data_IF_252221576849
#
_entry.id   IF_252221576849
#
_cell.length_a   1.000
_cell.length_b   1.000
_cell.length_c   1.000
_cell.angle_alpha   90.00
_cell.angle_beta   90.00
_cell.angle_gamma   90.00
#
_symmetry.space_group_name_H-M   'P 1'
#
loop_
_entity.id
_entity.type
_entity.pdbx_description
1 polymer ?
#
# COMPACT_ATOMS: atom_id res chain seq x y z
N UNK A 1 27.98 -15.53 19.93
CA UNK A 1 27.86 -15.04 18.65
C UNK A 1 26.78 -14.52 17.95
N UNK A 2 25.55 -15.00 18.15
CA UNK A 2 24.34 -14.79 17.37
C UNK A 2 23.88 -13.56 17.77
N UNK A 3 23.93 -12.94 19.20
CA UNK A 3 23.53 -11.36 19.62
C UNK A 3 24.27 -10.45 19.44
N UNK A 4 25.61 -10.78 18.80
CA UNK A 4 26.68 -9.47 18.87
C UNK A 4 26.32 -9.43 17.20
N UNK A 5 26.52 -10.26 16.71
CA UNK A 5 25.95 -10.07 14.88
C UNK A 5 24.86 -9.21 14.95
N UNK A 6 23.56 -9.85 15.80
CA UNK A 6 22.17 -8.65 15.68
C UNK A 6 22.57 -7.31 16.09
N UNK A 7 23.05 -7.33 17.35
CA UNK A 7 23.35 -5.81 17.64
C UNK A 7 23.98 -4.90 16.88
N UNK A 8 25.40 -5.19 16.06
CA UNK A 8 26.33 -4.77 14.98
C UNK A 8 25.53 -4.53 13.43
N UNK A 9 24.16 -5.52 13.15
CA UNK A 9 23.25 -5.89 12.04
C UNK A 9 22.30 -4.34 11.89
N UNK A 10 21.44 -4.86 13.26
CA UNK A 10 20.54 -4.20 13.37
C UNK A 10 20.36 -3.05 14.64
N UNK A 11 21.14 -3.36 15.74
CA UNK A 11 20.76 -2.98 17.33
C UNK A 11 20.26 -3.90 18.23
N UNK A 12 19.11 -3.81 18.58
CA UNK A 12 18.42 -4.52 19.47
C UNK A 12 17.15 -4.51 19.02
N UNK A 13 16.73 -3.98 17.70
CA UNK A 13 15.74 -3.93 17.51
C UNK A 13 15.23 -5.48 17.27
N UNK A 14 14.05 -5.81 17.08
CA UNK A 14 13.15 -6.98 16.38
C UNK A 14 13.03 -6.94 14.79
N UNK A 15 13.21 -7.80 14.27
CA UNK A 15 12.97 -7.50 12.70
C UNK A 15 11.58 -8.07 12.42
N UNK A 16 10.50 -7.45 12.24
CA UNK A 16 9.75 -7.46 10.90
C UNK A 16 9.70 -7.08 9.99
N UNK A 17 9.56 -7.85 9.14
CA UNK A 17 9.56 -7.45 7.72
C UNK A 17 8.80 -6.00 7.63
N UNK A 18 7.25 -5.78 7.81
CA UNK A 18 7.24 -4.55 7.87
C UNK A 18 7.03 -3.72 9.46
N UNK A 19 7.09 -2.89 9.35
CA UNK A 19 7.17 -1.94 11.16
C UNK A 19 5.32 -1.26 10.46
N UNK A 20 4.71 -1.69 11.56
CA UNK A 20 3.34 -0.60 12.04
C UNK A 20 3.90 0.65 12.77
N UNK A 21 3.44 1.66 11.65
CA UNK A 21 3.89 3.03 12.58
C UNK A 21 2.49 3.76 12.57
N UNK A 22 2.38 5.41 12.89
CA UNK A 22 0.84 6.00 13.63
C UNK A 22 2.13 7.20 12.74
N UNK A 23 0.69 8.19 11.72
CA UNK A 23 1.25 9.26 10.52
C UNK A 23 0.59 10.00 11.60
N UNK A 24 1.04 11.21 12.11
CA UNK A 24 0.32 12.32 13.03
C UNK A 24 -0.31 13.17 12.44
N UNK A 25 -0.12 13.73 10.95
CA UNK A 25 -0.74 14.38 10.43
C UNK A 25 -0.85 14.51 9.10
N UNK A 26 0.23 14.42 8.20
CA UNK A 26 0.97 13.67 7.05
C UNK A 26 2.11 12.64 6.88
N UNK A 27 2.16 12.47 5.57
CA UNK A 27 3.49 11.69 5.56
C UNK A 27 3.98 12.21 4.61
N UNK A 28 5.30 12.53 5.49
CA UNK A 28 6.76 13.35 5.19
C UNK A 28 7.00 13.32 3.82
N UNK A 29 7.19 11.58 3.98
CA UNK A 29 8.04 11.44 2.61
C UNK A 29 7.43 11.66 1.19
N UNK A 30 8.28 11.56 0.29
CA UNK A 30 7.86 12.36 -0.98
C UNK A 30 8.14 11.56 -2.53
N UNK A 31 7.36 11.49 -3.38
CA UNK A 31 7.33 10.42 -4.19
C UNK A 31 7.35 11.33 -5.67
N UNK A 32 8.51 10.92 -6.57
CA UNK A 32 8.12 11.98 -7.82
C UNK A 32 8.28 10.72 -8.78
N UNK A 33 7.70 11.26 -9.78
CA UNK A 33 7.76 10.44 -11.11
C UNK A 33 8.56 11.06 -12.37
N UNK A 34 9.66 10.50 -12.43
CA UNK A 34 10.48 10.70 -14.08
C UNK A 34 10.41 10.52 -15.25
N UNK A 35 9.80 11.34 -15.97
CA UNK A 35 9.03 11.17 -17.19
C UNK A 35 9.44 11.92 -18.26
N UNK A 36 11.12 11.84 -19.17
CA UNK A 36 11.26 12.73 -20.46
C UNK A 36 12.02 13.88 -20.03
N UNK A 37 12.54 13.55 -18.69
CA UNK A 37 13.30 14.48 -17.45
C UNK A 37 12.42 15.10 -16.85
N UNK A 38 11.09 15.21 -17.06
CA UNK A 38 10.27 15.92 -15.86
C UNK A 38 9.77 15.22 -14.56
N UNK A 39 9.81 15.96 -13.82
CA UNK A 39 9.43 15.54 -12.47
C UNK A 39 8.50 15.89 -11.88
N UNK A 40 7.42 14.54 -11.82
CA UNK A 40 6.13 15.24 -11.18
C UNK A 40 5.83 14.45 -10.01
N UNK A 41 5.19 15.17 -8.65
CA UNK A 41 5.03 14.98 -7.64
C UNK A 41 3.55 13.89 -7.84
N UNK A 42 3.77 12.72 -7.43
CA UNK A 42 2.90 11.89 -7.57
C UNK A 42 3.12 11.28 -5.85
N UNK A 43 3.17 11.93 -5.09
CA UNK A 43 2.74 11.60 -3.29
C UNK A 43 1.31 11.23 -2.99
N UNK A 44 1.13 10.52 -2.70
CA UNK A 44 -0.19 9.86 -2.77
C UNK A 44 -1.05 9.66 -3.76
N UNK A 45 -0.43 9.77 -5.06
CA UNK A 45 -1.17 9.31 -6.57
C UNK A 45 -0.51 8.60 -6.61
N UNK A 46 0.06 7.46 -6.14
CA UNK A 46 1.03 5.95 -6.68
C UNK A 46 0.99 4.74 -5.23
N UNK A 47 0.66 3.97 -5.90
CA UNK A 47 0.46 2.57 -5.03
C UNK A 47 0.69 1.39 -5.64
N UNK A 48 0.89 0.62 -4.38
CA UNK A 48 1.71 -1.11 -5.24
C UNK A 48 -0.02 -1.79 -5.11
N UNK A 49 0.02 -2.62 -6.18
CA UNK A 49 -1.42 -2.90 -6.89
C UNK A 49 -1.28 -4.86 -7.55
N UNK A 50 0.18 -5.21 -7.63
CA UNK A 50 0.54 -6.63 -7.44
C UNK A 50 2.01 -6.68 -6.99
N UNK A 51 2.21 -7.42 -6.41
CA UNK A 51 3.67 -8.04 -6.20
C UNK A 51 4.13 -8.93 -7.07
N UNK A 52 3.54 -10.11 -7.74
CA UNK A 52 4.54 -10.49 -9.31
C UNK A 52 3.26 -10.68 -10.13
N UNK A 53 4.15 -10.36 -11.06
CA UNK A 53 4.89 -8.98 -11.04
C UNK A 53 4.59 -7.91 -10.04
N UNK A 54 5.75 -7.43 -10.00
CA UNK A 54 5.15 -5.85 -9.13
C UNK A 54 5.00 -4.72 -10.38
N UNK A 55 3.79 -4.46 -9.71
CA UNK A 55 3.50 -3.32 -10.62
C UNK A 55 2.80 -2.28 -9.48
N UNK A 56 2.92 -1.12 -10.04
CA UNK A 56 2.57 -0.13 -9.66
C UNK A 56 1.20 0.69 -10.43
N UNK A 57 0.02 1.05 -9.77
CA UNK A 57 -0.68 2.60 -10.09
C UNK A 57 -0.01 3.54 -10.03
N UNK A 58 -0.24 4.40 -10.91
CA UNK A 58 0.31 5.73 -11.20
C UNK A 58 -1.04 6.86 -11.53
N UNK A 59 -1.40 7.91 -11.13
CA UNK A 59 -2.60 8.47 -11.15
C UNK A 59 -1.84 9.59 -11.70
N UNK A 60 -2.48 10.39 -12.78
CA UNK A 60 -2.08 11.21 -13.61
C UNK A 60 -2.98 12.39 -14.37
N UNK A 61 -3.25 13.60 -13.77
CA UNK A 61 -4.54 14.23 -14.19
C UNK A 61 -3.69 15.30 -15.34
N UNK A 62 -2.77 15.57 -15.82
CA UNK A 62 -2.30 17.01 -15.83
C UNK A 62 -1.88 15.99 -17.60
N UNK A 63 -2.82 16.66 -18.71
CA UNK A 63 -2.54 16.47 -20.26
C UNK A 63 -0.87 16.08 -20.75
N UNK A 64 -0.43 17.19 -20.28
CA UNK A 64 1.09 17.44 -20.60
C UNK A 64 1.90 16.20 -19.94
N UNK A 65 1.27 15.87 -19.11
CA UNK A 65 2.36 14.44 -18.03
C UNK A 65 1.91 13.20 -18.79
N UNK A 66 0.36 13.10 -18.86
CA UNK A 66 -0.03 11.90 -19.76
C UNK A 66 0.44 11.99 -20.77
N UNK A 67 0.54 12.99 -21.71
CA UNK A 67 1.55 12.86 -23.25
C UNK A 67 2.84 12.31 -23.08
N UNK A 68 3.29 12.29 -21.84
CA UNK A 68 4.77 12.25 -21.42
C UNK A 68 4.64 10.57 -21.58
N UNK A 69 3.83 10.46 -20.53
CA UNK A 69 4.21 8.86 -20.23
C UNK A 69 3.42 7.80 -20.90
N UNK A 70 2.82 7.97 -22.33
CA UNK A 70 2.27 7.58 -23.21
C UNK A 70 3.02 7.62 -24.40
N UNK A 71 4.55 8.50 -25.05
CA UNK A 71 5.42 8.72 -25.10
C UNK A 71 6.75 7.81 -24.91
N UNK A 72 6.51 8.28 -23.71
CA UNK A 72 8.13 7.06 -22.45
C UNK A 72 8.24 5.60 -23.11
N UNK A 73 9.48 5.56 -22.89
CA UNK A 73 9.45 4.11 -22.85
C UNK A 73 10.04 3.30 -21.51
N UNK A 74 10.23 4.25 -20.76
CA UNK A 74 10.52 4.33 -19.33
C UNK A 74 10.97 5.03 -18.93
N UNK A 75 10.14 4.76 -17.26
CA UNK A 75 9.51 5.57 -16.53
C UNK A 75 10.44 5.28 -15.26
N UNK A 76 10.99 6.72 -14.04
CA UNK A 76 11.34 6.29 -12.89
C UNK A 76 10.05 7.07 -11.81
N UNK A 77 10.52 6.30 -10.34
CA UNK A 77 10.04 6.37 -8.84
C UNK A 77 10.87 6.85 -8.34
N UNK A 78 11.21 7.63 -7.87
CA UNK A 78 11.87 8.58 -6.68
C UNK A 78 11.28 8.58 -5.37
N UNK A 79 11.89 7.87 -4.32
CA UNK A 79 11.42 7.82 -2.79
C UNK A 79 12.20 8.60 -2.07
N UNK A 80 12.05 10.08 -1.32
CA UNK A 80 13.07 10.94 -0.69
C UNK A 80 12.06 10.71 0.84
N UNK A 81 12.82 11.34 2.28
CA UNK A 81 12.67 11.49 3.05
C UNK A 81 11.58 12.19 3.62
N UNK A 82 11.49 13.41 2.65
CA UNK A 82 11.01 14.78 3.03
C UNK A 82 11.64 15.44 3.45
N UNK A 83 12.73 16.32 3.39
CA UNK A 83 13.18 17.27 4.29
C UNK A 83 12.52 18.54 4.21
N UNK A 84 12.23 19.34 5.53
CA UNK A 84 11.46 20.33 4.97
C UNK A 84 12.44 21.42 4.35
N UNK A 85 11.90 21.64 3.48
CA UNK A 85 12.51 22.84 2.78
C UNK A 85 14.01 22.64 1.43
N UNK A 86 14.12 21.67 1.13
CA UNK A 86 14.38 20.98 0.11
C UNK A 86 14.04 20.37 -1.26
N UNK A 87 14.55 20.94 -1.84
CA UNK A 87 13.77 20.29 -3.57
C UNK A 87 13.98 18.70 -4.12
N UNK A 88 13.33 18.39 -4.80
CA UNK A 88 13.13 16.96 -4.81
C UNK A 88 14.53 16.06 -5.09
N UNK A 89 15.81 16.99 -5.75
CA UNK A 89 16.97 16.67 -6.18
C UNK A 89 18.10 17.03 -4.97
N UNK A 90 17.54 18.12 -3.69
CA UNK A 90 18.54 18.06 -2.88
C UNK A 90 18.07 17.61 -1.22
N UNK A 91 16.47 16.51 -1.88
CA UNK A 91 16.34 15.30 -0.61
C UNK A 91 17.42 13.87 -0.56
N UNK A 92 17.53 13.84 0.39
CA UNK A 92 18.01 12.17 0.37
C UNK A 92 17.34 11.20 -0.57
N UNK A 93 17.75 10.68 -1.32
CA UNK A 93 17.24 9.93 -2.31
C UNK A 93 17.00 8.39 -1.38
N UNK A 94 16.05 7.90 -0.94
CA UNK A 94 15.80 6.28 0.08
C UNK A 94 15.97 5.19 -1.17
N UNK A 95 15.43 5.16 -2.15
CA UNK A 95 14.80 4.32 -3.27
C UNK A 95 14.45 5.10 -4.43
N UNK A 96 15.05 4.04 -5.62
CA UNK A 96 14.31 4.21 -7.22
C UNK A 96 14.21 3.17 -7.94
N UNK A 97 13.46 2.94 -8.40
CA UNK A 97 12.48 1.98 -9.23
C UNK A 97 12.46 2.69 -10.53
N UNK A 98 12.65 1.38 -11.92
CA UNK A 98 12.46 1.73 -13.36
C UNK A 98 11.71 1.07 -13.59
N UNK A 99 11.13 1.41 -14.65
CA UNK A 99 9.56 0.75 -14.68
C UNK A 99 9.49 0.77 -16.37
N UNK A 100 8.24 -0.14 -16.95
CA UNK A 100 8.33 -0.09 -18.10
C UNK A 100 6.68 0.12 -18.01
N UNK A 101 5.92 0.82 -18.82
CA UNK A 101 4.71 0.82 -19.06
C UNK A 101 3.69 -0.47 -19.87
N UNK A 102 2.98 -0.64 -18.87
CA UNK A 102 1.84 -2.05 -19.24
C UNK A 102 0.56 -1.82 -19.84
N UNK A 103 -0.02 -0.83 -19.30
CA UNK A 103 -1.52 -0.40 -19.16
C UNK A 103 -2.11 0.85 -19.05
N UNK A 104 -2.92 1.62 -18.77
CA UNK A 104 -3.41 2.35 -18.84
C UNK A 104 -5.12 2.18 -18.73
N UNK A 105 -5.86 3.05 -17.16
CA UNK A 105 -6.97 2.63 -17.54
C UNK A 105 -7.44 4.47 -17.27
N UNK A 106 -8.22 5.21 -18.21
CA UNK A 106 -8.19 6.34 -18.75
C UNK A 106 -9.88 6.93 -18.40
N UNK A 107 -10.09 8.35 -17.36
CA UNK A 107 -11.09 8.58 -17.19
C UNK A 107 -11.04 10.59 -17.71
N UNK A 108 -12.35 11.19 -17.28
CA UNK A 108 -12.37 12.66 -17.87
C UNK A 108 -11.92 13.16 -16.65
N UNK A 109 -11.03 13.19 -15.80
CA UNK A 109 -10.23 13.72 -15.12
C UNK A 109 -8.78 13.72 -14.86
N UNK A 110 -8.32 12.51 -15.17
CA UNK A 110 -6.96 11.63 -15.12
C UNK A 110 -6.71 10.19 -16.04
N UNK A 111 -5.75 9.41 -16.06
CA UNK A 111 -5.14 8.10 -16.02
C UNK A 111 -4.84 7.57 -15.22
N UNK A 112 -5.01 6.52 -14.80
CA UNK A 112 -4.00 5.46 -13.96
C UNK A 112 -2.95 4.51 -15.34
N UNK A 113 -1.97 4.88 -14.57
CA UNK A 113 -0.51 4.48 -15.55
C UNK A 113 -0.20 3.01 -14.90
N UNK A 114 -0.34 1.77 -15.59
CA UNK A 114 -0.18 0.50 -14.84
C UNK A 114 1.81 0.36 -15.39
N UNK A 115 2.46 0.56 -14.14
CA UNK A 115 3.88 0.68 -14.71
C UNK A 115 4.10 -0.98 -13.41
N UNK A 116 4.86 -1.48 -14.41
CA UNK A 116 5.86 -3.00 -14.40
C UNK A 116 6.93 -2.67 -13.85
N UNK A 117 7.50 -2.91 -13.17
CA UNK A 117 8.96 -2.97 -12.40
C UNK A 117 9.95 -3.71 -13.32
N UNK A 118 11.31 -2.89 -13.73
CA UNK A 118 12.26 -3.83 -14.71
C UNK A 118 13.54 -3.54 -13.45
N UNK A 119 13.81 -2.45 -12.77
CA UNK A 119 14.78 -2.77 -11.72
C UNK A 119 14.11 -1.32 -10.37
N UNK A 120 15.28 -2.32 -9.35
CA UNK A 120 15.02 -1.41 -7.96
C UNK A 120 16.46 -0.92 -7.52
N UNK A 121 16.67 0.03 -6.49
CA UNK A 121 17.72 0.30 -6.14
C UNK A 121 16.61 1.16 -4.67
N UNK A 122 17.86 0.66 -3.75
CA UNK A 122 17.52 1.26 -2.50
C UNK A 122 19.36 1.51 -1.56
N UNK A 123 18.94 3.00 -0.90
CA UNK A 123 19.83 3.52 -0.52
C UNK A 123 19.74 3.47 1.03
N UNK A 124 18.92 3.50 2.19
CA UNK A 124 18.64 3.16 3.30
C UNK A 124 20.00 2.60 3.98
N UNK A 125 20.62 2.09 3.59
CA UNK A 125 22.05 1.01 3.91
C UNK A 125 23.06 0.96 3.07
N UNK A 126 24.48 0.89 3.45
CA UNK A 126 25.02 0.33 2.53
C UNK A 126 24.98 -1.33 2.35
N UNK A 127 25.15 -1.08 0.90
CA UNK A 127 25.59 -2.23 -0.24
C UNK A 127 25.86 -3.98 0.70
N UNK A 128 26.55 -3.93 1.58
CA UNK A 128 27.24 -4.88 2.09
C UNK A 128 26.17 -5.15 3.34
N UNK A 129 25.78 -4.52 4.15
CA UNK A 129 25.01 -4.44 5.36
C UNK A 129 23.69 -5.02 4.94
N UNK A 130 23.64 -4.29 3.88
CA UNK A 130 22.09 -4.47 3.30
C UNK A 130 22.12 -6.32 2.64
N UNK A 131 23.10 -6.45 1.76
CA UNK A 131 22.95 -7.78 1.59
C UNK A 131 23.34 -8.76 2.90
N UNK A 132 23.91 -8.75 4.17
CA UNK A 132 23.77 -9.56 5.11
C UNK A 132 22.45 -9.65 6.12
N UNK A 133 21.90 -8.43 5.79
CA UNK A 133 20.21 -8.82 6.25
C UNK A 133 19.42 -9.54 5.82
N UNK A 134 19.72 -9.24 4.02
CA UNK A 134 18.69 -9.83 3.46
C UNK A 134 18.75 -11.60 3.64
N UNK A 135 20.40 -11.96 3.40
CA UNK A 135 20.83 -13.56 3.50
C UNK A 135 20.60 -14.25 4.77
N UNK A 136 20.38 -13.03 5.59
CA UNK A 136 20.40 -13.75 7.08
C UNK A 136 18.78 -13.63 7.80
N UNK A 137 17.91 -12.80 7.10
CA UNK A 137 16.84 -12.71 7.81
C UNK A 137 15.63 -13.04 6.53
N UNK A 138 15.61 -12.71 5.24
CA UNK A 138 14.71 -12.32 4.35
C UNK A 138 15.02 -14.17 3.15
N UNK A 139 16.29 -14.45 2.98
CA UNK A 139 16.73 -15.39 1.78
C UNK A 139 15.37 -16.87 2.92
N UNK A 140 15.23 -17.31 3.72
CA UNK A 140 14.53 -18.32 4.03
C UNK A 140 13.13 -18.12 3.82
N UNK A 141 12.24 -17.30 3.62
CA UNK A 141 11.02 -17.11 3.32
C UNK A 141 10.37 -17.15 1.36
N UNK A 142 11.46 -17.86 0.63
CA UNK A 142 11.29 -17.82 -0.62
C UNK A 142 11.91 -16.47 -1.45
N UNK A 143 11.82 -14.88 -0.41
CA UNK A 143 12.17 -14.38 -1.10
C UNK A 143 13.44 -13.61 -2.25
N UNK A 144 13.03 -13.51 -3.58
CA UNK A 144 14.22 -12.97 -4.10
C UNK A 144 14.90 -12.06 -3.53
N UNK A 145 16.22 -11.43 -3.58
CA UNK A 145 16.99 -10.24 -3.50
C UNK A 145 16.18 -9.35 -4.48
N UNK A 146 15.85 -9.57 -5.60
CA UNK A 146 14.94 -8.33 -6.48
C UNK A 146 13.79 -8.05 -6.08
N UNK A 147 12.68 -8.59 -5.59
CA UNK A 147 11.47 -8.57 -4.75
C UNK A 147 11.69 -8.02 -3.55
N UNK A 148 12.94 -8.24 -2.40
CA UNK A 148 13.15 -7.59 -1.76
C UNK A 148 13.46 -5.90 -1.60
N UNK A 149 14.42 -5.67 -2.42
CA UNK A 149 15.18 -4.55 -2.72
C UNK A 149 13.22 -3.52 -3.00
N UNK A 150 12.62 -4.47 -4.38
CA UNK A 150 11.66 -3.61 -4.49
C UNK A 150 10.34 -3.13 -3.43
N UNK A 151 10.04 -4.30 -2.44
CA UNK A 151 9.51 -4.24 -1.04
C UNK A 151 10.14 -3.25 -0.54
N UNK A 152 11.19 -3.35 0.08
CA UNK A 152 11.87 -1.89 0.37
C UNK A 152 11.63 -0.57 0.36
N UNK A 153 11.75 -0.58 -1.42
CA UNK A 153 11.09 1.00 -1.66
C UNK A 153 9.97 1.36 -1.66
N UNK A 154 9.25 0.02 -2.11
CA UNK A 154 7.49 0.52 -2.13
C UNK A 154 7.11 0.86 -1.17
N UNK A 155 7.48 0.56 0.26
CA UNK A 155 7.63 0.58 1.80
C UNK A 155 8.15 1.40 2.27
N UNK A 156 9.05 2.30 1.62
CA UNK A 156 9.60 3.49 2.09
C UNK A 156 8.69 4.54 1.47
N UNK A 157 7.37 4.33 1.03
CA UNK A 157 6.37 5.36 1.72
C UNK A 157 5.50 4.49 2.57
N UNK A 158 5.02 5.08 3.71
CA UNK A 158 3.77 4.92 4.48
C UNK A 158 2.75 4.59 3.34
N UNK A 159 2.20 3.19 3.56
CA UNK A 159 1.18 2.15 3.40
C UNK A 159 -0.05 2.25 4.33
N UNK A 160 -1.12 3.15 3.92
CA UNK A 160 -2.40 2.84 5.28
C UNK A 160 -2.61 1.91 4.93
N UNK A 161 -3.26 0.91 6.36
CA UNK A 161 -4.14 -0.10 5.98
C UNK A 161 -5.18 0.35 6.33
N UNK A 162 -6.60 -0.03 5.12
CA UNK A 162 -7.38 -0.08 5.41
C UNK A 162 -8.45 -1.18 6.06
N UNK A 163 -9.43 -1.36 6.13
CA UNK A 163 -10.44 -2.50 6.20
C UNK A 163 -11.17 -3.15 5.00
N UNK A 164 -11.19 -4.33 4.50
CA UNK A 164 -12.25 -4.60 3.73
C UNK A 164 -13.57 -5.19 3.84
N UNK A 165 -14.55 -4.64 3.55
CA UNK A 165 -15.55 -5.89 4.12
C UNK A 165 -16.74 -5.82 2.34
N UNK A 166 -17.17 -7.36 2.77
CA UNK A 166 -17.90 -7.92 1.60
C UNK A 166 -18.98 -8.50 1.68
N UNK A 167 -19.79 -8.86 1.52
CA UNK A 167 -21.00 -9.79 1.50
C UNK A 167 -21.87 -10.11 0.26
N UNK A 168 -21.83 -11.62 0.08
CA UNK A 168 -23.02 -12.40 -0.72
C UNK A 168 -23.52 -13.54 0.37
N UNK A 169 -24.57 -13.14 0.06
CA UNK A 169 -26.13 -13.89 0.85
C UNK A 169 -25.92 -14.16 1.90
N UNK A 170 -25.64 -15.59 2.82
CA UNK A 170 -24.79 -15.65 4.20
C UNK A 170 -23.23 -15.47 3.90
N UNK A 171 -22.85 -15.67 3.39
CA UNK A 171 -21.17 -14.87 3.09
C UNK A 171 -20.31 -13.57 3.69
N UNK A 172 -20.28 -13.49 4.37
CA UNK A 172 -19.39 -11.96 4.44
C UNK A 172 -17.76 -12.71 4.86
N UNK A 173 -16.70 -11.70 4.41
CA UNK A 173 -15.77 -11.17 4.96
C UNK A 173 -14.86 -9.60 5.30
N UNK A 174 -14.39 -9.82 6.16
CA UNK A 174 -13.94 -8.52 6.74
C UNK A 174 -12.44 -8.38 6.94
N UNK A 175 -11.49 -7.91 6.05
CA UNK A 175 -10.20 -8.36 5.95
C UNK A 175 -9.43 -7.03 5.85
N UNK A 176 -7.93 -7.02 6.23
CA UNK A 176 -7.06 -5.55 6.37
C UNK A 176 -6.55 -6.03 5.16
N UNK A 177 -6.28 -4.50 4.26
CA UNK A 177 -5.55 -4.15 3.03
C UNK A 177 -4.94 -3.23 2.68
N UNK A 178 -3.50 -2.94 2.25
CA UNK A 178 -2.95 -2.12 1.97
C UNK A 178 -2.56 -1.81 0.67
N UNK A 179 -2.21 -2.89 -0.41
CA UNK A 179 -2.94 -2.80 -1.63
C UNK A 179 -3.80 -2.35 -2.43
N UNK A 180 -4.28 -0.63 -2.01
CA UNK A 180 -5.18 -0.13 -2.57
C UNK A 180 -4.46 1.53 -2.86
N UNK A 181 -5.49 2.46 -3.55
CA UNK A 181 -5.45 3.71 -3.37
C UNK A 181 -6.71 4.23 -3.45
N UNK A 182 -7.19 5.32 -3.35
CA UNK A 182 -8.11 6.38 -3.49
C UNK A 182 -7.73 7.95 -4.30
N UNK A 183 -8.56 7.58 -5.03
CA UNK A 183 -8.41 8.58 -6.29
C UNK A 183 -9.87 9.61 -6.06
N UNK A 184 -9.29 10.47 -5.11
CA UNK A 184 -10.48 11.63 -5.24
C UNK A 184 -11.09 12.20 -6.12
N UNK A 185 -10.35 12.98 -6.93
CA UNK A 185 -10.76 13.74 -8.39
C UNK A 185 -11.53 13.32 -8.51
N UNK A 186 -11.94 11.97 -8.50
CA UNK A 186 -12.80 10.99 -9.37
C UNK A 186 -13.97 10.23 -8.90
N UNK A 187 -13.22 10.07 -7.82
CA UNK A 187 -14.32 9.01 -6.43
C UNK A 187 -13.92 7.68 -7.62
N UNK A 188 -12.81 7.19 -7.16
CA UNK A 188 -12.42 5.94 -7.23
C UNK A 188 -11.55 5.40 -7.03
N UNK A 189 -11.79 4.28 -6.74
CA UNK A 189 -10.65 3.22 -6.03
C UNK A 189 -10.03 2.00 -6.93
N UNK A 190 -8.60 2.13 -6.53
CA UNK A 190 -7.58 0.89 -7.14
C UNK A 190 -7.47 -0.32 -5.92
N UNK A 191 -7.30 -1.39 -6.22
CA UNK A 191 -7.16 -2.54 -5.25
C UNK A 191 -6.50 -3.41 -5.80
N UNK A 192 -5.20 -3.86 -5.29
CA UNK A 192 -4.52 -5.27 -5.76
C UNK A 192 -4.99 -6.59 -5.16
N UNK A 193 -5.75 -7.11 -5.54
CA UNK A 193 -6.20 -8.22 -5.02
C UNK A 193 -5.69 -9.73 -4.86
N UNK A 194 -5.54 -10.14 -4.19
CA UNK A 194 -4.46 -11.53 -4.36
C UNK A 194 -5.42 -12.67 -5.04
N UNK A 195 -4.92 -13.44 -6.03
CA UNK A 195 -5.71 -14.73 -6.56
C UNK A 195 -5.94 -15.55 -5.44
N UNK A 196 -4.97 -16.01 -4.68
CA UNK A 196 -4.95 -17.00 -3.50
C UNK A 196 -6.35 -16.40 -2.05
N UNK A 197 -6.93 -15.21 -2.66
CA UNK A 197 -7.85 -14.58 -1.63
C UNK A 197 -8.90 -15.10 -2.14
N UNK A 198 -9.24 -16.70 -1.00
CA UNK A 198 -10.97 -16.67 -1.36
C UNK A 198 -11.75 -15.74 -1.47
N UNK A 199 -12.11 -14.78 -0.96
CA UNK A 199 -13.47 -13.48 -1.61
C UNK A 199 -13.10 -13.44 -2.78
N UNK A 200 -11.87 -13.09 -3.42
CA UNK A 200 -11.86 -12.49 -4.97
C UNK A 200 -13.05 -12.95 -5.90
N UNK A 201 -13.55 -14.10 -6.44
CA UNK A 201 -14.19 -14.55 -6.90
C UNK A 201 -15.49 -14.18 -6.83
N UNK A 202 -15.84 -14.18 -5.07
CA UNK A 202 -17.53 -13.45 -4.82
C UNK A 202 -17.27 -11.65 -4.90
N UNK A 203 -16.52 -11.35 -4.79
CA UNK A 203 -16.18 -9.82 -4.41
C UNK A 203 -16.64 -9.40 -6.36
N UNK A 204 -15.82 -10.52 -7.29
CA UNK A 204 -16.07 -9.87 -9.18
C UNK A 204 -17.92 -10.23 -9.36
N UNK A 205 -18.14 -11.34 -8.72
CA UNK A 205 -19.69 -11.67 -8.96
C UNK A 205 -20.60 -10.43 -8.36
N UNK A 206 -20.09 -9.81 -7.31
CA UNK A 206 -21.15 -9.46 -6.54
C UNK A 206 -20.99 -8.45 -7.29
N UNK A 207 -19.75 -7.68 -7.42
CA UNK A 207 -19.44 -6.13 -8.34
C UNK A 207 -19.20 -5.12 -6.78
N UNK A 208 -19.39 -5.47 -5.64
CA UNK A 208 -19.27 -4.56 -4.39
C UNK A 208 -18.29 -5.23 -3.67
N UNK A 209 -17.78 -3.68 -2.90
CA UNK A 209 -17.21 -4.25 -1.38
C UNK A 209 -17.29 -2.97 -0.54
N UNK A 210 -16.49 -2.82 0.59
CA UNK A 210 -17.35 -1.44 1.50
C UNK A 210 -15.27 -1.27 1.67
N UNK A 211 -15.05 -0.03 1.92
CA UNK A 211 -13.57 0.62 1.97
C UNK A 211 -13.90 1.23 3.49
N UNK A 212 -13.12 1.05 4.63
CA UNK A 212 -13.38 1.14 6.00
C UNK A 212 -12.51 1.82 6.40
N UNK A 213 -12.31 3.12 7.00
CA UNK A 213 -10.83 3.86 7.57
C UNK A 213 -10.41 3.37 8.66
N UNK A 214 -9.15 2.68 9.33
CA UNK A 214 -9.29 1.99 10.63
C UNK A 214 -8.38 3.14 11.47
N UNK A 215 -8.93 3.15 12.73
CA UNK A 215 -8.24 3.95 13.87
C UNK A 215 -7.32 3.36 14.44
N UNK A 216 -6.07 3.51 14.53
CA UNK A 216 -4.67 2.79 15.05
C UNK A 216 -4.75 2.04 16.43
N UNK A 217 -5.72 2.34 17.06
CA UNK A 217 -6.02 2.11 18.47
C UNK A 217 -6.64 0.35 18.55
N UNK A 218 -7.15 0.24 17.01
CA UNK A 218 -8.10 -1.15 16.79
C UNK A 218 -6.80 -2.14 15.99
N UNK A 219 -5.32 -2.10 16.25
CA UNK A 219 -4.72 -2.88 15.74
C UNK A 219 -4.69 -4.12 15.79
N UNK A 220 -4.96 -4.34 16.94
CA UNK A 220 -4.69 -5.75 17.66
C UNK A 220 -6.28 -6.36 17.03
N UNK A 221 -7.07 -5.99 16.97
CA UNK A 221 -8.02 -6.48 15.89
C UNK A 221 -7.88 -6.43 14.82
N UNK A 222 -7.59 -5.67 13.94
CA UNK A 222 -7.16 -5.34 12.99
C UNK A 222 -6.12 -6.77 11.89
N UNK A 223 -5.35 -7.09 13.08
CA UNK A 223 -4.35 -8.25 12.80
C UNK A 223 -4.77 -9.41 13.10
N UNK A 224 -5.96 -9.56 13.92
CA UNK A 224 -6.83 -10.82 14.02
C UNK A 224 -7.28 -11.26 12.76
N UNK A 225 -7.68 -9.74 11.98
CA UNK A 225 -8.77 -10.39 10.63
C UNK A 225 -7.77 -11.03 10.11
N UNK A 226 -5.81 -10.08 9.97
CA UNK A 226 -4.81 -10.70 8.78
C UNK A 226 -4.97 -12.38 8.85
N UNK A 227 -4.76 -12.85 9.94
CA UNK A 227 -4.69 -14.04 10.50
C UNK A 227 -5.05 -15.24 9.32
N UNK A 228 -6.98 -14.94 8.82
CA UNK A 228 -7.43 -15.56 8.89
C UNK A 228 -7.84 -15.20 7.09
N UNK A 229 -7.25 -14.55 6.62
CA UNK A 229 -6.90 -14.59 5.07
C UNK A 229 -7.10 -15.50 3.90
N UNK A 230 -6.92 -16.73 3.95
CA UNK A 230 -6.40 -18.02 3.66
C UNK A 230 -7.81 -18.79 4.24
N UNK A 231 -8.39 -18.86 5.08
CA UNK A 231 -9.48 -19.62 5.40
C UNK A 231 -11.11 -19.03 5.84
N UNK A 232 -11.58 -19.94 5.87
CA UNK A 232 -13.56 -19.05 5.86
C UNK A 232 -13.44 -18.10 7.10
N UNK A 233 -13.87 -17.09 7.32
CA UNK A 233 -14.16 -16.19 8.13
C UNK A 233 -14.81 -16.55 9.24
N UNK A 234 -14.34 -16.29 10.03
CA UNK A 234 -15.54 -16.82 11.66
C UNK A 234 -16.92 -16.21 11.40
N UNK A 235 -17.66 -16.78 12.22
CA UNK A 235 -19.16 -16.49 12.15
C UNK A 235 -19.04 -15.29 12.81
N UNK A 236 -20.09 -14.34 12.60
CA UNK A 236 -20.30 -12.81 12.91
C UNK A 236 -20.40 -12.72 14.53
N UNK A 237 -20.98 -13.78 15.33
CA UNK A 237 -20.67 -13.34 16.92
C UNK A 237 -19.17 -13.73 17.32
N UNK A 238 -18.32 -14.32 16.58
CA UNK A 238 -16.76 -14.60 16.87
C UNK A 238 -16.11 -13.80 16.16
N UNK A 239 -16.52 -12.91 15.98
CA UNK A 239 -15.56 -11.34 15.33
C UNK A 239 -15.12 -10.80 16.50
N UNK A 240 -13.76 -9.82 16.48
CA UNK A 240 -13.06 -9.26 17.78
C UNK A 240 -14.36 -8.02 18.29
N UNK A 241 -15.04 -7.78 17.70
CA UNK A 241 -15.81 -6.04 17.92
C UNK A 241 -17.01 -6.40 17.27
N UNK A 242 -17.77 -5.56 17.49
CA UNK A 242 -19.41 -5.61 17.16
C UNK A 242 -19.26 -5.13 15.33
N UNK A 243 -20.70 -5.37 14.84
CA UNK A 243 -20.46 -4.70 13.52
C UNK A 243 -21.83 -3.99 13.71
N UNK A 244 -21.67 -3.07 12.14
CA UNK A 244 -23.05 -2.34 11.80
C UNK A 244 -23.09 -2.47 10.41
N UNK A 245 -24.35 -2.31 9.54
CA UNK A 245 -24.84 -2.46 8.34
C UNK A 245 -23.86 -1.14 7.75
N UNK A 246 -23.38 -1.22 6.03
CA UNK A 246 -23.41 -0.11 5.89
C UNK A 246 -24.53 0.23 4.73
N UNK A 247 -24.64 1.40 4.62
CA UNK A 247 -25.89 2.10 3.96
C UNK A 247 -26.70 1.41 2.56
N UNK A 248 -25.72 1.32 1.67
CA UNK A 248 -26.62 0.87 0.37
C UNK A 248 -26.24 -0.38 0.10
N UNK A 249 -25.14 -1.16 0.73
CA UNK A 249 -24.76 -2.57 0.17
C UNK A 249 -25.38 -3.42 1.87
N UNK A 250 -25.53 -2.91 2.71
CA UNK A 250 -25.86 -3.79 4.01
C UNK A 250 -25.11 -4.68 4.26
N UNK A 251 -23.42 -4.26 4.14
CA UNK A 251 -22.01 -4.94 4.42
C UNK A 251 -22.16 -4.62 6.06
N UNK A 252 -21.37 -5.64 6.25
CA UNK A 252 -20.92 -6.02 7.84
C UNK A 252 -19.35 -5.02 8.03
N UNK A 253 -19.55 -3.45 8.71
CA UNK A 253 -18.61 -2.79 8.68
C UNK A 253 -18.33 -2.99 10.62
N UNK A 254 -16.66 -2.91 10.82
CA UNK A 254 -16.63 -2.94 12.29
C UNK A 254 -17.49 -1.47 12.82
N UNK A 255 -17.56 -1.53 14.22
CA UNK A 255 -18.65 -0.32 14.43
C UNK A 255 -17.41 0.74 15.67
N UNK A 256 -15.92 0.11 15.17
CA UNK A 256 -15.08 1.23 15.56
C UNK A 256 -14.65 2.00 14.17
N UNK A 257 -14.99 1.56 13.42
CA UNK A 257 -14.13 2.45 11.83
C UNK A 257 -14.95 3.65 11.65
N UNK A 258 -14.11 4.96 11.55
CA UNK A 258 -13.87 5.99 11.37
C UNK A 258 -14.74 6.85 10.86
N UNK A 259 -14.83 6.20 9.28
CA UNK A 259 -15.59 6.51 7.93
C UNK A 259 -15.38 5.07 7.51
N UNK A 260 -16.56 4.86 6.06
CA UNK A 260 -16.36 3.90 5.53
C UNK A 260 -16.84 4.85 3.90
N UNK A 261 -16.34 4.20 2.95
CA UNK A 261 -17.13 4.54 1.14
C UNK A 261 -17.52 2.71 0.59
N UNK A 262 -18.68 3.11 0.30
CA UNK A 262 -19.45 1.63 -0.27
C UNK A 262 -18.46 2.22 -1.96
N UNK A 263 -18.27 0.57 -2.80
CA UNK A 263 -17.72 0.79 -3.85
C UNK A 263 -18.22 -0.09 -4.94
N UNK A 264 -18.17 0.46 -6.15
CA UNK A 264 -19.25 -0.65 -6.94
C UNK A 264 -18.02 -0.56 -8.13
N UNK A 265 -17.37 -2.13 -8.14
CA UNK A 265 -16.50 -2.42 -8.91
C UNK A 265 -17.08 -2.51 -10.76
N UNK A 266 -16.34 -1.60 -11.43
CA UNK A 266 -16.59 -1.22 -12.49
C UNK A 266 -15.73 -2.33 -13.22
N UNK A 267 -14.47 -2.12 -13.40
CA UNK A 267 -13.42 -3.15 -14.01
C UNK A 267 -12.57 -3.92 -13.45
N UNK A 268 -11.94 -5.28 -14.00
CA UNK A 268 -11.11 -5.59 -13.59
C UNK A 268 -9.75 -6.23 -14.28
N UNK A 269 -8.63 -6.04 -13.86
CA UNK A 269 -7.78 -6.44 -14.84
C UNK A 269 -6.85 -7.57 -13.80
N UNK A 270 -5.87 -8.64 -14.58
CA UNK A 270 -5.03 -9.60 -14.40
C UNK A 270 -3.77 -9.08 -14.33
N UNK A 271 -3.22 -9.10 -12.92
CA UNK A 271 -1.80 -8.00 -12.78
C UNK A 271 -0.92 -9.06 -12.56
N UNK A 272 -1.31 -10.59 -12.96
CA UNK A 272 -0.29 -11.77 -12.61
C UNK A 272 -1.10 -12.20 -11.00
N UNK A 273 -0.21 -12.27 -10.03
CA UNK A 273 -0.60 -12.78 -8.90
C UNK A 273 -1.80 -12.12 -8.38
N UNK A 274 -2.05 -10.91 -8.29
CA UNK A 274 -3.04 -9.66 -7.88
C UNK A 274 -4.03 -9.21 -9.65
N UNK A 275 -5.43 -9.30 -9.03
CA UNK A 275 -6.45 -9.17 -9.95
C UNK A 275 -6.54 -7.72 -9.35
N UNK A 276 -6.51 -6.24 -10.10
CA UNK A 276 -6.69 -5.39 -9.79
C UNK A 276 -8.51 -4.92 -9.81
N UNK A 277 -8.94 -4.25 -9.27
CA UNK A 277 -10.17 -4.17 -9.15
C UNK A 277 -10.51 -2.48 -9.18
N UNK A 278 -11.27 -1.92 -10.34
CA UNK A 278 -11.02 -0.13 -10.20
C UNK A 278 -12.42 -0.03 -10.32
N UNK A 279 -12.65 0.34 -8.83
CA UNK A 279 -14.15 0.59 -8.33
C UNK A 279 -14.72 1.99 -8.05
N UNK A 280 -15.59 2.50 -8.65
CA UNK A 280 -16.61 3.90 -8.39
C UNK A 280 -16.93 4.03 -6.64
N UNK A 281 -16.77 4.64 -6.09
CA UNK A 281 -17.04 4.95 -4.68
C UNK A 281 -18.27 6.01 -4.26
N UNK A 282 -19.28 5.39 -3.58
CA UNK A 282 -20.05 6.46 -3.39
C UNK A 282 -19.71 7.66 -2.07
N UNK A 283 -20.16 8.12 -1.78
CA UNK A 283 -20.22 9.41 -0.54
C UNK A 283 -19.40 9.34 0.90
N UNK A 284 -18.51 9.52 1.13
CA UNK A 284 -18.12 9.39 2.60
C UNK A 284 -18.88 9.45 3.33
N UNK A 285 -19.23 7.85 4.42
CA UNK A 285 -20.10 7.71 6.20
C UNK A 285 -19.38 8.40 6.77
N UNK A 286 -19.32 9.52 7.41
CA UNK A 286 -18.57 9.48 8.81
C UNK A 286 -19.40 8.93 9.97
N UNK A 287 -18.90 7.86 10.70
CA UNK A 287 -19.28 7.49 11.71
C UNK A 287 -18.78 7.87 13.29
N UNK A 288 -17.46 8.43 13.19
CA UNK A 288 -16.92 8.73 14.65
C UNK A 288 -15.55 9.55 14.05
N UNK A 289 -14.94 10.93 14.92
CA UNK A 289 -13.87 11.49 14.28
C UNK A 289 -12.82 11.00 14.08
N UNK A 290 -11.94 11.23 12.84
CA UNK A 290 -10.70 11.03 13.12
C UNK A 290 -9.94 10.69 14.03
N UNK A 291 -9.28 9.86 13.71
CA UNK A 291 -7.97 9.37 14.75
C UNK A 291 -6.71 9.20 13.76
N UNK A 292 -5.39 9.07 14.45
CA UNK A 292 -4.33 8.62 13.96
C UNK A 292 -4.96 7.28 13.25
N UNK A 293 -4.45 7.32 11.58
CA UNK A 293 -4.68 5.92 11.10
C UNK A 293 -3.58 5.14 11.25
N UNK A 294 -3.71 3.46 10.94
CA UNK A 294 -2.58 2.79 11.27
C UNK A 294 -1.60 2.41 9.61
N UNK A 295 -0.65 2.32 9.15
CA UNK A 295 0.51 2.54 7.96
C UNK A 295 1.54 1.67 8.44
N UNK A 296 1.68 0.57 6.94
CA UNK A 296 2.84 0.13 7.21
C UNK A 296 4.09 0.72 6.87
N UNK A 297 5.36 0.38 7.03
CA UNK A 297 6.52 1.04 6.34
C UNK A 297 7.59 -0.14 6.66
N UNK A 298 8.87 -0.14 5.45
CA UNK A 298 9.67 -1.60 5.52
C UNK A 298 10.35 -1.25 6.72
N UNK A 299 10.30 -2.39 7.37
CA UNK A 299 11.77 -2.01 8.75
C UNK A 299 13.03 -1.52 8.74
N UNK A 300 13.51 -1.89 7.18
CA UNK A 300 14.51 -1.45 6.82
C UNK A 300 14.69 0.60 6.77
N UNK A 301 13.32 0.75 5.98
CA UNK A 301 12.74 2.28 5.95
C UNK A 301 12.91 2.84 7.91
N UNK A 302 11.93 2.38 8.47
CA UNK A 302 12.09 2.91 9.97
C UNK A 302 13.41 2.65 10.58
N UNK A 303 13.90 1.74 10.37
CA UNK A 303 15.65 1.68 10.97
C UNK A 303 16.21 3.21 10.14
N UNK A 304 16.13 3.50 9.05
CA UNK A 304 16.90 4.76 8.33
C UNK A 304 16.25 6.13 8.92
N UNK A 305 14.90 5.98 9.17
CA UNK A 305 14.41 7.21 9.35
C UNK A 305 14.96 7.43 11.21
N UNK A 306 15.30 6.48 11.85
CA UNK A 306 15.46 6.19 13.68
C UNK A 306 16.63 6.73 13.53
N UNK A 307 17.75 6.39 12.80
CA UNK A 307 19.16 6.85 12.42
C UNK A 307 19.30 8.71 11.56
N UNK A 308 18.25 9.22 11.39
CA UNK A 308 18.09 10.77 11.83
C UNK A 308 16.63 11.39 12.30
N UNK A 309 16.73 10.60 13.30
CA UNK A 309 15.33 11.14 14.73
C UNK A 309 14.22 11.73 13.72
N UNK A 310 14.21 10.89 12.60
CA UNK A 310 12.69 11.39 12.33
C UNK A 310 11.87 9.85 12.07
N UNK A 311 11.99 9.26 12.50
CA UNK A 311 11.23 8.00 12.46
C UNK A 311 9.95 8.14 13.14
N UNK A 312 8.50 7.60 12.57
CA UNK A 312 7.46 7.51 13.07
C UNK A 312 7.17 6.78 14.42
N UNK A 313 6.17 6.95 15.50
CA UNK A 313 6.76 6.26 16.47
C UNK A 313 5.99 4.62 16.22
N UNK A 314 6.61 3.71 16.63
CA UNK A 314 6.01 2.35 16.36
C UNK A 314 4.80 2.00 17.16
N UNK A 315 3.99 1.06 16.27
CA UNK A 315 2.81 0.63 16.94
C UNK A 315 2.83 -0.28 17.28
#
# INVERSE_FOLDING_TARGET
MKSLIRKMLIGDNVITEYATVTVPESIQEKVYLEVNGQLINVSQLHWLLCIEPIVFGVWIENEVHKTAINNATTCKLYFNSGNKGKGPMTDPMEAELHFSRTQSIEEATGTLFLLKLEQSYIYQLNAVKRYLIFRRYYRKNGLHFRQFKAFVAAYSYPRRIRVISFRQNDYFNIFPMDLLGDISTCNRFVFGLRHTNIALNKIIATGKLVVAEAPFEQKAAIYRLGAHHSANPPALHNLPFKTIESKDHGFFIPDWAQSYREINVLKTINLGSHMLLWGASSVEQVLQPPTSNLYLVHFLHHLYQQGRECAYPLS
#
